data_IF_286284185991
#
_entry.id   IF_286284185991
#
_cell.length_a   1.000
_cell.length_b   1.000
_cell.length_c   1.000
_cell.angle_alpha   90.00
_cell.angle_beta   90.00
_cell.angle_gamma   90.00
#
_symmetry.space_group_name_H-M   'P 1'
#
loop_
_entity.id
_entity.type
_entity.pdbx_description
1 polymer ?
#
# COMPACT_ATOMS: atom_id res chain seq x y z
N UNK A 1 2.32 -23.99 45.09
CA UNK A 1 1.21 -23.64 45.75
C UNK A 1 0.73 -24.78 45.79
N UNK A 2 -0.33 -24.74 47.12
CA UNK A 2 -1.31 -25.45 47.77
C UNK A 2 -2.02 -25.85 46.59
N UNK A 3 -3.09 -26.46 46.21
CA UNK A 3 -4.21 -26.91 45.63
C UNK A 3 -5.67 -26.62 46.27
N UNK A 4 -6.37 -26.08 45.39
CA UNK A 4 -7.51 -25.60 46.02
C UNK A 4 -8.68 -26.37 44.49
N UNK A 5 -9.11 -27.23 45.49
CA UNK A 5 -10.31 -28.14 44.45
C UNK A 5 -11.12 -28.10 45.12
N UNK A 6 -12.31 -27.56 43.98
CA UNK A 6 -14.20 -27.31 44.12
C UNK A 6 -14.67 -28.47 43.90
N UNK A 7 -15.51 -29.29 44.38
CA UNK A 7 -15.83 -30.40 44.03
C UNK A 7 -17.22 -30.67 44.52
N UNK A 8 -17.49 -29.16 44.08
CA UNK A 8 -19.15 -29.04 43.95
C UNK A 8 -19.83 -29.68 42.26
N UNK A 9 -20.92 -30.14 42.31
CA UNK A 9 -21.36 -30.82 40.89
C UNK A 9 -21.75 -29.43 39.93
N UNK A 10 -21.90 -28.41 40.75
CA UNK A 10 -21.67 -26.60 40.02
C UNK A 10 -20.88 -26.17 40.42
N UNK A 11 -19.61 -26.06 40.90
CA UNK A 11 -18.56 -25.00 41.74
C UNK A 11 -18.86 -23.75 41.40
N UNK A 12 -19.78 -23.08 42.20
CA UNK A 12 -19.82 -21.46 41.84
C UNK A 12 -19.66 -20.43 42.83
N UNK A 13 -18.28 -19.22 42.56
CA UNK A 13 -17.91 -18.48 42.99
C UNK A 13 -18.53 -17.27 42.88
N UNK A 14 -19.41 -16.99 44.23
CA UNK A 14 -19.95 -15.83 44.10
C UNK A 14 -19.12 -14.42 44.88
N UNK A 15 -18.84 -13.27 44.34
CA UNK A 15 -18.85 -12.48 44.47
C UNK A 15 -19.27 -11.21 45.07
N UNK A 16 -19.90 -10.52 45.98
CA UNK A 16 -20.62 -9.97 46.43
C UNK A 16 -19.70 -8.13 45.55
N UNK A 17 -20.65 -7.31 45.00
CA UNK A 17 -21.00 -5.71 44.80
C UNK A 17 -19.35 -5.34 45.52
N UNK A 18 -18.90 -4.35 44.72
CA UNK A 18 -17.00 -3.78 45.61
C UNK A 18 -16.38 -4.19 46.20
N UNK A 19 -16.63 -5.45 46.01
CA UNK A 19 -15.13 -6.71 46.56
C UNK A 19 -14.46 -7.41 45.67
N UNK A 20 -13.41 -7.93 46.29
CA UNK A 20 -12.58 -8.80 45.45
C UNK A 20 -12.43 -9.72 46.33
N UNK A 21 -12.73 -11.28 45.57
CA UNK A 21 -12.17 -12.38 46.19
C UNK A 21 -10.75 -12.66 45.48
N UNK A 22 -9.74 -12.92 46.11
CA UNK A 22 -8.24 -13.35 45.93
C UNK A 22 -8.71 -15.27 45.55
N UNK A 23 -7.55 -16.04 44.50
CA UNK A 23 -7.15 -17.17 45.03
C UNK A 23 -5.96 -16.86 44.06
N UNK A 24 -4.74 -17.15 45.37
CA UNK A 24 -3.43 -17.51 44.60
C UNK A 24 -3.10 -18.92 45.07
N UNK A 25 -4.13 -19.95 45.17
CA UNK A 25 -4.09 -21.17 44.83
C UNK A 25 -3.72 -21.68 43.60
N UNK A 26 -3.17 -22.50 43.33
CA UNK A 26 -3.75 -23.52 41.81
C UNK A 26 -5.24 -23.97 42.63
N UNK A 27 -5.78 -24.03 41.59
CA UNK A 27 -7.07 -24.32 41.52
C UNK A 27 -7.41 -25.69 40.36
N UNK A 28 -8.54 -26.28 40.74
CA UNK A 28 -9.03 -27.51 40.00
C UNK A 28 -10.63 -27.65 40.20
N UNK A 29 -11.00 -28.22 39.37
CA UNK A 29 -12.14 -28.81 39.49
C UNK A 29 -12.71 -29.76 38.25
N UNK A 30 -13.21 -30.83 38.52
CA UNK A 30 -13.81 -31.67 37.59
C UNK A 30 -15.11 -31.63 36.71
N UNK A 31 -15.69 -30.51 37.48
CA UNK A 31 -16.95 -29.44 36.92
C UNK A 31 -16.60 -28.35 36.13
N UNK A 32 -17.59 -27.31 35.49
CA UNK A 32 -16.76 -26.10 34.84
C UNK A 32 -17.42 -25.07 36.24
N UNK A 33 -16.32 -24.32 36.47
CA UNK A 33 -16.62 -23.48 37.49
C UNK A 33 -17.08 -21.94 37.08
N UNK A 34 -18.06 -21.39 37.72
CA UNK A 34 -18.73 -20.94 37.54
C UNK A 34 -18.56 -19.25 38.23
N UNK A 35 -18.36 -18.21 37.93
CA UNK A 35 -18.00 -16.57 38.62
C UNK A 35 -19.44 -15.81 38.64
N UNK A 36 -20.33 -15.75 39.52
CA UNK A 36 -21.14 -14.91 39.65
C UNK A 36 -21.21 -13.94 40.79
N UNK A 37 -22.39 -13.02 40.43
CA UNK A 37 -21.86 -11.86 42.04
C UNK A 37 -21.15 -10.61 41.01
N UNK A 38 -21.69 -9.42 41.42
CA UNK A 38 -20.84 -8.33 40.54
C UNK A 38 -19.62 -8.01 40.97
N UNK A 39 -19.16 -8.65 42.14
CA UNK A 39 -17.77 -8.41 42.37
C UNK A 39 -16.95 -9.02 41.69
N UNK A 40 -15.42 -8.58 41.47
CA UNK A 40 -14.14 -9.19 40.84
C UNK A 40 -13.24 -10.41 42.02
N UNK A 41 -13.51 -11.29 41.21
CA UNK A 41 -12.73 -12.90 41.23
C UNK A 41 -11.18 -12.87 40.57
N UNK A 42 -9.76 -12.24 41.66
CA UNK A 42 -8.82 -12.34 41.36
C UNK A 42 -8.33 -13.79 41.18
N UNK A 43 -7.49 -14.15 40.03
CA UNK A 43 -6.71 -15.32 40.16
C UNK A 43 -5.36 -15.34 39.73
N UNK A 44 -4.57 -15.05 40.54
CA UNK A 44 -3.51 -15.23 40.65
C UNK A 44 -2.22 -16.92 40.80
N UNK A 45 -3.43 -17.87 41.03
CA UNK A 45 -3.03 -19.46 40.83
C UNK A 45 -3.75 -19.62 39.29
N UNK A 46 -2.45 -20.69 39.04
CA UNK A 46 -3.36 -21.70 37.49
C UNK A 46 -4.45 -22.19 38.50
N UNK A 47 -5.56 -21.81 37.24
CA UNK A 47 -6.56 -22.87 37.08
C UNK A 47 -6.34 -23.82 35.93
N UNK A 48 -6.53 -25.35 36.63
CA UNK A 48 -6.04 -26.35 36.04
C UNK A 48 -7.50 -27.23 36.04
N UNK A 49 -8.94 -26.84 36.00
CA UNK A 49 -9.89 -27.54 35.42
C UNK A 49 -9.81 -27.48 33.99
N UNK A 50 -10.18 -28.64 33.83
CA UNK A 50 -10.48 -28.81 31.60
C UNK A 50 -12.17 -28.95 31.91
N UNK A 51 -12.44 -28.69 32.94
CA UNK A 51 -13.97 -28.88 32.38
C UNK A 51 -14.83 -27.44 32.20
N UNK A 52 -13.69 -25.98 31.98
CA UNK A 52 -13.71 -25.07 31.75
C UNK A 52 -14.71 -24.42 32.77
N UNK A 53 -14.70 -23.00 32.56
CA UNK A 53 -14.82 -21.70 33.50
C UNK A 53 -16.03 -20.78 32.84
N UNK A 54 -16.67 -20.25 33.30
CA UNK A 54 -17.98 -19.53 33.22
C UNK A 54 -17.55 -18.37 33.79
N UNK A 55 -17.31 -17.06 33.41
CA UNK A 55 -17.98 -15.92 34.00
C UNK A 55 -19.72 -15.40 33.43
N UNK A 56 -20.32 -15.83 34.52
CA UNK A 56 -22.04 -14.98 34.13
C UNK A 56 -22.27 -13.54 34.92
N UNK A 57 -21.08 -13.46 35.96
CA UNK A 57 -21.32 -11.66 36.67
C UNK A 57 -20.06 -11.48 37.11
N UNK A 58 -20.22 -9.67 36.74
CA UNK A 58 -18.64 -9.31 37.34
C UNK A 58 -17.51 -9.90 36.92
N UNK A 59 -16.24 -9.45 37.40
CA UNK A 59 -15.41 -9.41 36.94
C UNK A 59 -14.36 -10.60 37.76
N UNK A 60 -13.86 -11.75 36.57
CA UNK A 60 -12.56 -12.25 36.35
C UNK A 60 -11.34 -11.51 36.11
N UNK A 61 -10.54 -11.41 37.00
CA UNK A 61 -9.24 -10.86 36.72
C UNK A 61 -8.18 -12.09 36.51
N UNK A 62 -7.45 -12.26 35.45
CA UNK A 62 -6.47 -13.16 35.41
C UNK A 62 -4.85 -12.66 35.24
N UNK A 63 -4.36 -12.95 36.02
CA UNK A 63 -3.10 -12.06 36.31
C UNK A 63 -2.05 -12.69 36.61
N UNK A 64 -1.90 -13.66 36.05
CA UNK A 64 -0.77 -14.30 35.97
C UNK A 64 -0.31 -14.38 34.49
N UNK A 65 1.49 -14.49 34.26
CA UNK A 65 2.29 -14.55 32.84
C UNK A 65 2.05 -15.97 32.25
N UNK A 66 1.13 -15.93 31.23
CA UNK A 66 1.71 -17.36 30.30
C UNK A 66 0.67 -18.61 30.70
N UNK A 67 -0.09 -18.48 32.22
CA UNK A 67 -0.60 -20.08 32.49
C UNK A 67 -1.93 -19.26 33.67
N UNK A 68 -2.59 -18.42 33.36
CA UNK A 68 -3.98 -18.62 34.17
C UNK A 68 -4.63 -19.43 33.88
N UNK A 69 -4.60 -19.74 32.69
CA UNK A 69 -6.15 -20.94 32.53
C UNK A 69 -5.15 -22.29 31.62
N UNK A 70 -5.73 -22.96 31.88
CA UNK A 70 -5.56 -24.63 31.07
C UNK A 70 -6.23 -24.45 30.07
N UNK A 71 -4.68 -24.71 28.65
CA UNK A 71 -5.36 -24.86 27.32
C UNK A 71 -6.46 -25.76 27.12
N UNK A 72 -6.39 -26.68 27.80
CA UNK A 72 -7.30 -27.85 27.44
C UNK A 72 -8.52 -27.46 28.16
N UNK A 73 -8.85 -26.58 28.68
CA UNK A 73 -10.48 -25.94 29.12
C UNK A 73 -11.15 -24.91 27.91
N UNK A 74 -12.18 -24.49 28.35
CA UNK A 74 -12.79 -23.14 27.41
C UNK A 74 -12.66 -22.07 28.69
N UNK A 75 -13.10 -21.06 28.11
CA UNK A 75 -13.69 -19.81 29.15
C UNK A 75 -14.70 -19.26 28.44
N UNK A 76 -16.33 -19.32 28.43
CA UNK A 76 -17.35 -18.65 28.44
C UNK A 76 -17.71 -17.31 29.50
N UNK A 77 -17.88 -16.08 28.54
CA UNK A 77 -17.83 -14.85 29.29
C UNK A 77 -19.72 -14.96 28.82
N UNK A 78 -20.41 -14.90 29.80
CA UNK A 78 -21.92 -14.31 29.58
C UNK A 78 -22.45 -13.09 29.64
N UNK A 79 -23.86 -12.80 29.30
CA UNK A 79 -24.22 -11.65 29.61
C UNK A 79 -23.92 -10.94 31.31
N UNK A 80 -23.08 -9.87 31.56
CA UNK A 80 -22.99 -9.06 32.49
C UNK A 80 -21.82 -9.09 32.78
N UNK A 81 -21.21 -10.37 32.24
CA UNK A 81 -19.09 -11.03 33.25
C UNK A 81 -18.38 -10.80 32.01
N UNK A 82 -17.44 -10.21 32.63
CA UNK A 82 -16.02 -9.24 32.36
C UNK A 82 -15.12 -10.01 32.40
N UNK A 83 -14.20 -10.42 31.33
CA UNK A 83 -12.61 -10.74 31.64
C UNK A 83 -11.55 -9.96 31.48
N UNK A 84 -11.20 -9.51 32.46
CA UNK A 84 -9.73 -9.01 32.53
C UNK A 84 -8.53 -9.39 32.60
N UNK A 85 -7.69 -9.40 31.46
CA UNK A 85 -6.37 -9.89 31.07
C UNK A 85 -5.31 -8.89 31.71
N UNK A 86 -4.99 -9.07 33.32
CA UNK A 86 -3.97 -8.39 33.73
C UNK A 86 -2.47 -8.80 33.72
N UNK A 87 -2.52 -9.13 32.51
CA UNK A 87 -0.57 -9.61 32.02
C UNK A 87 -0.49 -10.73 30.92
N UNK A 88 1.09 -10.94 30.75
CA UNK A 88 1.15 -11.43 29.31
C UNK A 88 0.30 -12.83 29.41
N UNK A 89 -0.35 -13.18 27.81
CA UNK A 89 -0.57 -14.42 27.68
C UNK A 89 -1.27 -15.21 29.15
N UNK A 90 -2.69 -14.55 29.65
CA UNK A 90 -2.68 -15.48 31.10
C UNK A 90 -3.53 -16.57 30.40
N UNK A 91 -4.01 -16.77 29.36
CA UNK A 91 -4.69 -18.09 28.65
C UNK A 91 -3.65 -19.07 27.92
N UNK A 92 -2.59 -18.77 28.27
CA UNK A 92 -1.51 -19.86 27.47
C UNK A 92 -0.60 -19.16 26.16
N UNK A 93 0.39 -19.74 25.94
CA UNK A 93 1.25 -19.95 24.96
C UNK A 93 2.23 -20.94 24.50
N UNK A 94 2.16 -21.36 23.45
CA UNK A 94 1.46 -21.38 22.25
C UNK A 94 -0.16 -21.49 21.92
N UNK A 95 -0.32 -23.01 22.76
CA UNK A 95 -1.39 -23.00 23.10
C UNK A 95 -2.07 -22.44 24.42
N UNK A 96 -3.33 -21.69 23.55
CA UNK A 96 -4.27 -20.91 24.01
C UNK A 96 -5.63 -21.61 24.72
N UNK A 97 -6.11 -21.66 25.41
CA UNK A 97 -7.91 -22.03 26.51
C UNK A 97 -8.82 -21.10 25.00
N UNK A 98 -9.51 -21.52 24.63
CA UNK A 98 -10.65 -21.78 23.51
C UNK A 98 -11.62 -20.66 24.19
N UNK A 99 -12.04 -19.28 23.63
CA UNK A 99 -12.45 -18.36 24.09
C UNK A 99 -14.03 -17.91 23.40
N UNK A 100 -15.40 -18.39 24.55
CA UNK A 100 -16.79 -18.01 23.92
C UNK A 100 -17.18 -16.61 24.16
N UNK A 101 -17.38 -15.29 23.62
CA UNK A 101 -18.09 -14.15 24.28
C UNK A 101 -19.20 -14.55 23.72
N UNK A 102 -20.38 -14.26 24.38
CA UNK A 102 -21.55 -14.63 24.48
C UNK A 102 -22.36 -12.99 24.48
N UNK A 103 -23.67 -12.85 23.94
CA UNK A 103 -24.37 -11.68 24.28
C UNK A 103 -23.92 -10.55 25.58
N UNK A 104 -23.67 -10.01 25.52
CA UNK A 104 -23.56 -9.02 26.71
C UNK A 104 -22.21 -9.21 27.79
N UNK A 105 -21.36 -10.31 27.16
CA UNK A 105 -20.26 -10.68 27.73
C UNK A 105 -18.76 -9.95 27.30
N UNK A 106 -17.87 -9.33 28.29
CA UNK A 106 -16.48 -8.64 27.52
C UNK A 106 -15.25 -9.43 28.10
N UNK A 107 -14.53 -9.36 27.19
CA UNK A 107 -12.74 -9.67 27.60
C UNK A 107 -12.24 -8.23 26.83
N UNK A 108 -11.74 -7.93 28.06
CA UNK A 108 -10.72 -6.79 27.90
C UNK A 108 -9.03 -7.03 28.93
N UNK A 109 -8.61 -5.95 28.70
CA UNK A 109 -7.38 -5.84 29.56
C UNK A 109 -7.27 -4.78 30.09
N UNK A 110 -6.10 -4.68 31.08
CA UNK A 110 -5.60 -4.02 32.06
C UNK A 110 -4.49 -2.85 31.68
N UNK A 111 -3.69 -3.33 30.82
CA UNK A 111 -2.27 -2.44 30.23
C UNK A 111 -1.79 -2.91 29.04
N UNK A 112 -0.80 -2.50 28.48
CA UNK A 112 -0.51 -2.49 26.78
C UNK A 112 0.52 -3.71 26.53
N UNK A 113 -0.30 -4.99 27.17
CA UNK A 113 0.32 -6.54 26.80
C UNK A 113 -0.21 -7.18 25.90
N UNK A 114 0.49 -7.52 25.19
CA UNK A 114 -0.06 -8.57 24.26
C UNK A 114 -0.74 -10.05 24.69
N UNK A 115 -1.56 -10.26 24.61
CA UNK A 115 -2.22 -11.60 24.44
C UNK A 115 -2.97 -12.62 23.31
N UNK A 116 -2.13 -13.76 23.69
CA UNK A 116 -2.13 -14.61 22.62
C UNK A 116 -3.66 -14.89 22.59
N UNK A 117 -4.42 -15.00 21.75
CA UNK A 117 -6.40 -15.45 21.45
C UNK A 117 -5.88 -16.99 20.21
N UNK A 118 -6.22 -18.32 21.20
CA UNK A 118 -6.38 -19.45 20.12
C UNK A 118 -7.88 -19.06 19.42
N UNK A 119 -8.33 -20.40 19.38
CA UNK A 119 -10.13 -20.38 19.13
C UNK A 119 -11.33 -19.14 19.73
N UNK A 120 -11.72 -18.50 18.82
CA UNK A 120 -12.04 -17.65 19.35
C UNK A 120 -13.51 -17.58 19.06
N UNK A 121 -15.00 -17.94 19.57
CA UNK A 121 -16.39 -17.53 19.18
C UNK A 121 -16.81 -16.34 19.71
N UNK A 122 -17.45 -15.35 18.92
CA UNK A 122 -18.08 -14.32 19.14
C UNK A 122 -19.27 -14.47 19.07
N UNK A 123 -20.22 -14.57 20.25
CA UNK A 123 -22.18 -14.52 19.97
C UNK A 123 -22.25 -13.83 20.78
N UNK A 124 -22.05 -12.61 20.21
CA UNK A 124 -23.00 -11.24 20.32
C UNK A 124 -22.15 -10.67 21.76
N UNK A 125 -20.65 -10.78 21.54
CA UNK A 125 -19.87 -10.26 22.51
C UNK A 125 -19.57 -9.30 21.92
N UNK A 126 -18.20 -8.87 23.14
CA UNK A 126 -16.93 -7.83 22.66
C UNK A 126 -15.74 -8.49 22.71
N UNK A 127 -14.65 -8.34 22.28
CA UNK A 127 -13.21 -8.21 22.46
C UNK A 127 -12.56 -6.65 22.10
N UNK A 128 -12.33 -6.29 23.61
CA UNK A 128 -11.91 -5.19 23.84
C UNK A 128 -10.39 -4.89 23.77
N UNK A 129 -10.20 -3.57 24.57
CA UNK A 129 -8.54 -3.71 24.70
C UNK A 129 -8.83 -1.80 25.53
N UNK A 130 -7.89 -1.73 26.42
CA UNK A 130 -7.95 -0.25 27.79
C UNK A 130 -7.40 0.25 26.82
N UNK A 131 -7.77 0.66 25.33
CA UNK A 131 -6.77 1.71 24.26
C UNK A 131 -5.05 1.91 24.03
N UNK A 132 -4.67 0.88 24.81
CA UNK A 132 -3.05 0.37 24.14
C UNK A 132 -3.12 -0.97 23.73
N UNK A 133 -1.21 -0.61 23.05
CA UNK A 133 -0.98 -2.35 22.42
C UNK A 133 0.39 -2.28 22.81
N UNK A 134 0.70 -3.79 22.38
CA UNK A 134 2.17 -3.97 22.37
C UNK A 134 2.85 -3.44 20.69
N UNK A 135 3.92 -2.99 20.69
CA UNK A 135 4.44 -2.39 19.48
C UNK A 135 5.03 -3.14 18.12
N UNK A 136 5.16 -4.72 18.85
CA UNK A 136 5.64 -5.78 18.15
C UNK A 136 3.91 -6.57 17.96
N UNK A 137 2.96 -7.04 18.56
CA UNK A 137 2.48 -8.15 18.50
C UNK A 137 1.39 -7.65 18.63
N UNK A 138 0.59 -6.08 18.81
CA UNK A 138 -0.76 -5.14 19.53
C UNK A 138 -1.13 -5.69 20.28
N UNK A 139 -2.43 -5.50 20.65
CA UNK A 139 -2.94 -6.32 21.75
C UNK A 139 -3.54 -7.34 21.68
N UNK A 140 -4.27 -7.70 20.49
CA UNK A 140 -4.07 -9.34 20.07
C UNK A 140 -3.52 -10.27 19.82
N UNK A 141 -2.73 -10.86 19.90
CA UNK A 141 -2.23 -12.03 18.50
C UNK A 141 -2.84 -13.01 17.92
N UNK A 142 -4.27 -12.99 16.89
CA UNK A 142 -4.58 -14.08 16.58
C UNK A 142 -3.92 -15.35 16.57
N UNK A 143 -4.19 -16.45 17.01
CA UNK A 143 -3.49 -17.90 16.24
C UNK A 143 -4.52 -18.83 15.63
N UNK A 144 -5.56 -18.77 15.58
CA UNK A 144 -6.66 -19.64 14.88
C UNK A 144 -7.82 -18.49 14.52
N UNK A 145 -8.79 -18.94 13.40
CA UNK A 145 -9.51 -18.21 12.88
C UNK A 145 -10.99 -18.07 14.10
N UNK A 146 -11.41 -17.11 13.83
CA UNK A 146 -12.68 -16.88 14.44
C UNK A 146 -14.34 -16.95 14.00
N UNK A 147 -15.06 -17.05 14.91
CA UNK A 147 -16.66 -17.33 14.61
C UNK A 147 -17.00 -16.45 15.15
N UNK A 148 -18.09 -16.09 14.30
CA UNK A 148 -19.01 -15.45 14.63
C UNK A 148 -20.42 -15.49 14.53
N UNK A 149 -20.88 -16.33 15.51
CA UNK A 149 -22.78 -16.71 15.43
C UNK A 149 -23.63 -15.88 15.73
N UNK A 150 -22.96 -14.40 16.04
CA UNK A 150 -24.28 -13.39 16.38
C UNK A 150 -23.32 -11.95 16.22
N UNK A 151 -24.28 -10.46 16.18
CA UNK A 151 -23.94 -9.25 16.00
C UNK A 151 -22.99 -9.28 17.00
N UNK A 152 -21.49 -9.03 17.01
CA UNK A 152 -20.33 -8.67 18.10
C UNK A 152 -19.40 -7.98 17.53
N UNK A 153 -19.03 -7.57 18.74
CA UNK A 153 -17.87 -6.03 18.14
C UNK A 153 -16.55 -6.80 18.70
N UNK A 154 -15.32 -6.82 17.90
CA UNK A 154 -13.98 -6.16 18.28
C UNK A 154 -13.53 -4.82 18.39
N UNK A 155 -13.48 -4.10 19.73
CA UNK A 155 -13.19 -2.72 19.62
C UNK A 155 -11.43 -2.71 20.39
N UNK A 156 -10.84 -3.75 20.19
CA UNK A 156 -9.69 -4.26 20.31
C UNK A 156 -8.58 -3.18 19.48
N UNK A 157 -7.73 -2.01 20.13
CA UNK A 157 -6.89 -1.09 19.42
C UNK A 157 -6.05 -1.78 18.20
N UNK A 158 -5.56 -2.84 18.39
CA UNK A 158 -4.66 -3.46 17.22
C UNK A 158 -4.38 -5.04 17.38
N UNK A 159 -5.68 -5.64 16.32
CA UNK A 159 -5.26 -7.03 16.21
C UNK A 159 -4.34 -7.17 15.01
N UNK A 160 -3.25 -8.66 15.61
CA UNK A 160 -2.67 -8.70 14.51
C UNK A 160 -2.40 -10.32 14.66
N UNK A 161 -1.92 -10.94 13.53
CA UNK A 161 -1.88 -12.60 13.21
C UNK A 161 -0.56 -12.79 12.62
N UNK A 162 -0.16 -14.05 13.08
CA UNK A 162 1.27 -14.38 11.84
C UNK A 162 0.82 -14.66 10.40
N UNK A 163 -0.56 -14.55 10.05
CA UNK A 163 -1.24 -15.16 8.65
C UNK A 163 -2.15 -14.76 8.27
N UNK A 164 -2.89 -15.15 7.48
CA UNK A 164 -4.14 -14.80 7.03
C UNK A 164 -4.79 -15.54 7.94
N UNK A 165 -6.08 -15.00 8.42
CA UNK A 165 -7.20 -15.43 9.38
C UNK A 165 -8.40 -15.23 8.66
N UNK A 166 -9.76 -16.73 9.00
CA UNK A 166 -10.61 -16.31 8.49
C UNK A 166 -11.51 -15.70 9.90
N UNK A 167 -12.73 -14.81 8.99
CA UNK A 167 -13.89 -14.27 10.38
C UNK A 167 -14.62 -14.94 9.85
N UNK A 168 -15.53 -16.56 10.13
CA UNK A 168 -16.64 -16.69 9.59
C UNK A 168 -18.02 -15.90 10.05
N UNK A 169 -18.72 -15.39 9.45
CA UNK A 169 -20.07 -14.57 9.98
C UNK A 169 -20.76 -15.14 9.56
N UNK A 170 -22.00 -15.72 10.75
CA UNK A 170 -22.87 -16.53 10.34
C UNK A 170 -24.14 -15.28 9.67
N UNK A 171 -25.02 -16.20 9.24
CA UNK A 171 -25.83 -15.57 8.64
C UNK A 171 -26.59 -14.62 9.54
N UNK A 172 -26.92 -12.88 9.06
CA UNK A 172 -27.57 -12.30 9.67
C UNK A 172 -27.16 -11.59 11.18
N UNK A 173 -25.82 -12.06 11.32
CA UNK A 173 -24.77 -11.51 12.06
C UNK A 173 -24.17 -10.61 11.62
N UNK A 174 -23.13 -9.34 12.32
CA UNK A 174 -22.26 -8.73 12.00
C UNK A 174 -21.83 -8.62 12.64
N UNK A 175 -19.97 -8.21 12.30
CA UNK A 175 -18.80 -8.60 13.10
C UNK A 175 -18.06 -6.64 12.83
N UNK A 176 -18.79 -6.31 13.80
CA UNK A 176 -18.27 -4.69 13.91
C UNK A 176 -16.59 -4.61 13.99
N UNK A 177 -15.75 -3.94 13.39
CA UNK A 177 -14.44 -3.49 13.86
C UNK A 177 -14.00 -2.22 13.70
N UNK A 178 -14.25 -1.87 15.33
CA UNK A 178 -13.51 -0.52 15.57
C UNK A 178 -12.44 0.00 15.53
N UNK A 179 -11.37 -0.90 16.26
CA UNK A 179 -10.16 -1.08 16.23
C UNK A 179 -9.52 -1.71 14.82
N UNK A 180 -8.26 -1.74 14.70
CA UNK A 180 -7.02 -1.95 13.49
C UNK A 180 -6.69 -3.95 13.43
N UNK A 181 -7.01 -3.94 11.87
CA UNK A 181 -6.04 -5.06 11.95
C UNK A 181 -4.62 -5.09 11.67
N UNK A 182 -3.66 -5.48 12.12
CA UNK A 182 -2.18 -4.88 11.41
C UNK A 182 -1.15 -5.73 11.15
N UNK A 183 -0.23 -5.83 10.88
CA UNK A 183 1.25 -6.31 10.33
C UNK A 183 2.09 -5.82 11.13
N UNK A 184 2.15 -5.59 11.95
CA UNK A 184 3.20 -5.59 12.94
C UNK A 184 4.53 -6.68 13.44
N UNK A 185 3.40 -8.08 12.99
CA UNK A 185 4.37 -9.19 12.83
C UNK A 185 3.71 -10.36 11.98
N UNK A 186 4.46 -10.53 10.93
CA UNK A 186 3.97 -11.49 9.89
C UNK A 186 3.15 -11.00 8.66
N UNK A 187 2.74 -11.79 7.89
CA UNK A 187 1.83 -10.92 6.77
C UNK A 187 0.02 -11.42 6.68
N UNK A 188 -0.24 -10.66 8.01
CA UNK A 188 -1.36 -10.84 8.26
C UNK A 188 -2.32 -10.59 7.19
N UNK A 189 -3.46 -11.85 7.05
CA UNK A 189 -4.24 -11.23 5.72
C UNK A 189 -5.59 -11.58 6.16
N UNK A 190 -6.82 -10.73 5.80
CA UNK A 190 -8.13 -10.67 6.53
C UNK A 190 -8.99 -12.03 5.28
N UNK A 191 -9.68 -12.92 5.93
CA UNK A 191 -10.34 -13.71 5.05
C UNK A 191 -11.98 -13.22 5.53
N UNK A 192 -12.58 -12.84 4.91
CA UNK A 192 -14.28 -12.86 5.40
C UNK A 192 -15.14 -13.81 4.69
N UNK A 193 -15.34 -15.10 6.37
CA UNK A 193 -16.12 -16.32 5.70
C UNK A 193 -17.92 -15.66 6.38
N UNK A 194 -18.28 -17.06 5.68
CA UNK A 194 -19.75 -16.56 5.83
C UNK A 194 -21.02 -16.06 5.59
N UNK A 195 -21.97 -15.91 5.36
CA UNK A 195 -22.97 -15.03 5.13
C UNK A 195 -23.26 -13.52 5.52
N UNK A 196 -22.93 -13.64 6.59
CA UNK A 196 -22.60 -12.40 7.48
C UNK A 196 -22.57 -11.07 7.21
N UNK A 197 -22.28 -9.75 7.22
CA UNK A 197 -21.51 -8.67 7.40
C UNK A 197 -20.20 -8.55 8.65
N UNK A 198 -19.19 -7.85 7.85
CA UNK A 198 -18.31 -7.42 8.32
C UNK A 198 -17.78 -6.00 7.84
N UNK A 199 -18.01 -4.97 9.14
CA UNK A 199 -17.82 -3.64 9.04
C UNK A 199 -16.27 -3.47 9.55
N UNK A 200 -15.41 -2.72 9.26
CA UNK A 200 -14.14 -2.33 9.25
C UNK A 200 -14.38 -0.40 9.60
N UNK A 201 -14.16 -0.14 10.38
CA UNK A 201 -14.27 1.32 10.91
C UNK A 201 -12.67 1.70 11.78
N UNK A 202 -11.92 0.91 11.96
CA UNK A 202 -10.14 1.23 11.73
C UNK A 202 -9.55 1.70 10.68
N UNK A 203 -8.40 1.87 11.05
CA UNK A 203 -7.47 2.01 9.77
C UNK A 203 -6.70 0.88 9.73
N UNK A 204 -7.02 0.19 9.59
CA UNK A 204 -6.45 -1.23 8.76
C UNK A 204 -5.23 -1.37 8.02
N UNK A 205 -3.63 -1.53 8.38
CA UNK A 205 -2.42 -1.45 8.22
C UNK A 205 -1.84 -2.68 7.64
N UNK A 206 -2.74 -3.82 7.50
CA UNK A 206 -2.07 -4.80 7.62
C UNK A 206 -2.13 -5.01 6.20
N UNK A 207 -0.98 -5.93 5.45
CA UNK A 207 -0.36 -5.93 4.41
C UNK A 207 -0.37 -7.23 3.89
N UNK A 208 -0.95 -8.27 4.24
CA UNK A 208 -1.43 -9.93 3.40
C UNK A 208 -2.50 -9.66 2.58
N UNK A 209 -3.04 -10.40 1.74
CA UNK A 209 -4.51 -10.16 1.09
C UNK A 209 -6.10 -9.63 1.78
N UNK A 210 -6.69 -9.18 1.40
CA UNK A 210 -8.50 -9.14 2.03
C UNK A 210 -9.38 -9.99 0.86
N UNK A 211 -9.48 -11.07 1.30
CA UNK A 211 -10.27 -12.40 0.43
C UNK A 211 -11.98 -12.19 1.25
N UNK A 212 -12.88 -12.25 0.29
CA UNK A 212 -14.27 -11.94 0.69
C UNK A 212 -14.73 -12.83 0.19
N UNK A 213 -14.60 -14.13 0.49
CA UNK A 213 -15.72 -15.27 0.24
C UNK A 213 -16.90 -15.73 0.40
N UNK A 214 -17.93 -14.95 1.33
CA UNK A 214 -18.88 -15.09 1.59
C UNK A 214 -19.30 -13.49 2.11
N UNK A 215 -21.07 -13.18 2.29
CA UNK A 215 -21.44 -12.29 2.70
C UNK A 215 -20.98 -10.74 1.95
N UNK A 216 -20.99 -9.79 3.01
CA UNK A 216 -20.34 -9.01 2.88
C UNK A 216 -19.36 -7.79 3.21
N UNK A 217 -18.17 -7.16 3.30
CA UNK A 217 -17.13 -6.33 3.64
C UNK A 217 -17.63 -5.39 3.56
N UNK A 218 -17.69 -4.24 4.56
CA UNK A 218 -17.97 -2.59 3.94
C UNK A 218 -16.82 -2.12 4.93
N UNK A 219 -16.32 -1.00 4.14
CA UNK A 219 -14.69 -0.12 4.80
C UNK A 219 -15.96 1.03 4.92
N UNK A 220 -16.30 1.68 6.23
CA UNK A 220 -16.87 2.80 6.57
C UNK A 220 -16.43 3.76 6.14
N UNK A 221 -16.83 5.34 6.27
CA UNK A 221 -16.17 6.40 6.37
C UNK A 221 -15.39 7.08 6.87
N UNK A 222 -15.33 5.86 8.02
CA UNK A 222 -13.90 6.36 9.06
C UNK A 222 -12.93 5.19 8.72
N UNK A 223 -12.98 4.31 8.30
CA UNK A 223 -12.40 2.79 8.05
C UNK A 223 -10.99 3.26 7.11
N UNK A 224 -10.10 2.80 7.26
CA UNK A 224 -8.84 2.44 6.02
C UNK A 224 -8.56 1.31 5.68
N UNK A 225 -8.39 0.96 4.53
CA UNK A 225 -7.03 -0.39 4.19
C UNK A 225 -5.90 0.52 3.53
N UNK A 226 -4.69 -0.26 3.89
CA UNK A 226 -3.95 0.13 3.18
C UNK A 226 -3.20 -1.13 2.12
N UNK A 227 -3.14 -0.49 0.84
CA UNK A 227 -2.35 -1.39 -0.27
C UNK A 227 -0.79 -0.77 -0.44
N UNK A 228 0.44 -1.86 0.35
CA UNK A 228 1.44 -1.68 0.30
C UNK A 228 1.90 -1.81 -0.96
N UNK A 229 2.78 -0.86 -1.80
CA UNK A 229 3.27 -1.47 -2.80
C UNK A 229 4.86 -2.03 -2.95
N UNK A 230 5.17 -3.60 -3.48
CA UNK A 230 6.75 -3.54 -3.21
C UNK A 230 7.34 -4.32 -4.15
N UNK A 231 7.59 -3.22 -5.30
CA UNK A 231 8.42 -3.48 -6.62
C UNK A 231 7.12 -3.60 -7.80
N UNK A 232 6.49 -4.73 -8.63
CA UNK A 232 5.12 -4.71 -9.42
C UNK A 232 4.12 -5.57 -8.84
N UNK A 233 4.72 -5.36 -7.44
CA UNK A 233 3.82 -6.79 -6.26
C UNK A 233 3.15 -5.67 -4.84
N UNK A 234 1.47 -5.92 -4.93
CA UNK A 234 0.86 -5.39 -3.56
C UNK A 234 0.34 -6.54 -3.30
N UNK A 235 -0.64 -6.39 -1.97
CA UNK A 235 -1.76 -6.93 -1.56
C UNK A 235 -2.77 -6.06 -2.50
N UNK A 236 -3.94 -7.47 -2.58
CA UNK A 236 -4.55 -7.26 -2.97
C UNK A 236 -6.26 -7.78 -2.47
N UNK A 237 -7.13 -6.79 -2.96
CA UNK A 237 -8.71 -7.11 -2.00
C UNK A 237 -9.36 -8.16 -3.76
N UNK A 238 -10.11 -9.54 -2.98
CA UNK A 238 -10.60 -10.24 -4.48
C UNK A 238 -11.69 -10.79 -3.13
N UNK A 239 -12.36 -11.55 -3.84
CA UNK A 239 -13.32 -12.69 -3.53
C UNK A 239 -13.40 -14.32 -4.60
N UNK A 240 -14.26 -15.11 -4.20
CA UNK A 240 -14.25 -16.30 -5.12
C UNK A 240 -15.72 -15.96 -5.97
N UNK A 241 -16.23 -15.14 -6.05
CA UNK A 241 -17.51 -15.10 -6.75
C UNK A 241 -18.58 -14.24 -5.93
N UNK A 242 -18.57 -14.89 -4.14
CA UNK A 242 -20.33 -14.70 -3.85
C UNK A 242 -20.27 -13.53 -2.62
N UNK A 243 -18.87 -13.24 -2.03
CA UNK A 243 -18.83 -12.15 -1.24
C UNK A 243 -19.02 -10.55 -2.30
N UNK A 244 -19.51 -9.96 -1.54
CA UNK A 244 -19.76 -8.44 -1.94
C UNK A 244 -19.13 -7.06 -0.86
N UNK A 245 -18.31 -5.98 -1.69
CA UNK A 245 -17.11 -4.81 -1.19
C UNK A 245 -18.15 -3.58 -1.30
N UNK A 246 -18.40 -3.12 -0.16
CA UNK A 246 -18.80 -1.74 0.08
C UNK A 246 -17.60 -0.52 0.53
N UNK A 247 -16.87 0.45 0.02
CA UNK A 247 -15.85 1.07 0.49
C UNK A 247 -16.71 2.28 0.29
N UNK A 248 -16.51 3.03 1.83
CA UNK A 248 -17.26 4.48 2.40
C UNK A 248 -15.83 5.18 2.54
N UNK A 249 -14.88 4.49 3.12
CA UNK A 249 -13.39 5.05 3.80
C UNK A 249 -12.15 5.36 2.81
N UNK A 250 -11.09 5.20 3.17
CA UNK A 250 -9.95 5.17 2.55
C UNK A 250 -9.18 3.84 1.99
N UNK A 251 -8.91 4.29 0.63
CA UNK A 251 -8.13 3.47 0.23
C UNK A 251 -6.72 4.11 0.56
N UNK A 252 -5.71 3.57 1.22
CA UNK A 252 -4.48 4.05 1.31
C UNK A 252 -3.54 3.50 0.32
N UNK A 253 -2.76 4.20 0.30
CA UNK A 253 -1.23 3.38 -0.69
C UNK A 253 -0.07 3.48 -0.08
N UNK A 254 0.73 2.47 0.15
CA UNK A 254 2.30 2.61 0.29
C UNK A 254 2.97 2.69 -0.76
N UNK A 255 3.30 3.93 -1.24
CA UNK A 255 3.97 4.41 -2.53
C UNK A 255 5.77 3.59 -2.75
N UNK A 256 5.92 3.80 -1.11
CA UNK A 256 7.62 3.85 -0.65
C UNK A 256 8.39 3.02 -1.33
N UNK A 257 8.36 1.65 -2.32
CA UNK A 257 8.56 0.52 -3.27
C UNK A 257 8.24 0.03 -3.78
N UNK A 258 7.18 1.14 -4.78
CA UNK A 258 6.99 0.77 -6.13
C UNK A 258 8.16 0.97 -7.12
N UNK A 259 8.01 -0.10 -8.30
CA UNK A 259 8.51 -0.03 -8.88
C UNK A 259 8.00 0.87 -10.24
N UNK A 260 8.93 2.49 -10.47
CA UNK A 260 8.93 3.58 -10.95
C UNK A 260 9.24 3.44 -12.80
N UNK A 261 9.30 2.60 -12.60
CA UNK A 261 8.99 2.42 -14.35
C UNK A 261 8.23 2.74 -15.15
N UNK A 262 8.10 3.77 -16.56
CA UNK A 262 6.88 4.07 -17.13
C UNK A 262 5.74 2.80 -17.38
N UNK A 263 4.48 3.05 -17.32
CA UNK A 263 3.49 2.11 -17.80
C UNK A 263 3.21 1.34 -16.61
N UNK A 264 3.79 0.92 -15.57
CA UNK A 264 3.81 -0.06 -14.61
C UNK A 264 2.10 -0.19 -14.19
N UNK A 265 1.58 -1.03 -13.60
CA UNK A 265 0.30 -1.33 -13.19
C UNK A 265 0.12 -2.03 -12.16
N UNK A 266 -0.52 -1.93 -11.06
CA UNK A 266 -0.89 -2.59 -9.85
C UNK A 266 -2.63 -3.26 -10.06
N UNK A 267 -2.88 -4.41 -9.72
CA UNK A 267 -4.45 -4.72 -9.57
C UNK A 267 -4.87 -4.61 -7.68
N UNK A 268 -5.26 -3.89 -7.49
CA UNK A 268 -5.69 -3.42 -6.07
C UNK A 268 -6.60 -4.30 -5.62
N UNK A 269 -7.90 -4.05 -6.84
CA UNK A 269 -9.09 -5.09 -6.31
C UNK A 269 -9.50 -5.34 -7.39
N UNK A 270 -9.73 -6.85 -7.52
CA UNK A 270 -9.97 -7.59 -8.41
C UNK A 270 -11.68 -7.74 -8.97
N UNK A 271 -12.14 -6.34 -9.45
CA UNK A 271 -13.44 -6.09 -9.27
C UNK A 271 -14.43 -7.09 -10.01
N UNK A 272 -13.74 -8.26 -10.90
CA UNK A 272 -14.33 -9.30 -11.20
C UNK A 272 -14.82 -10.39 -10.68
N UNK A 273 -14.37 -10.20 -9.87
CA UNK A 273 -14.43 -11.33 -8.72
C UNK A 273 -15.43 -11.72 -7.66
N UNK A 274 -16.00 -10.83 -7.90
CA UNK A 274 -16.96 -10.07 -6.31
C UNK A 274 -18.27 -10.75 -7.29
N UNK A 275 -19.35 -11.12 -6.57
CA UNK A 275 -20.57 -11.59 -6.65
C UNK A 275 -21.45 -10.22 -8.05
N UNK A 276 -20.86 -9.05 -7.37
CA UNK A 276 -21.59 -7.35 -8.33
C UNK A 276 -20.13 -6.84 -7.88
N UNK A 277 -20.31 -5.38 -8.72
CA UNK A 277 -18.88 -5.08 -8.97
C UNK A 277 -19.28 -4.33 -7.21
N UNK A 278 -17.99 -3.85 -6.81
CA UNK A 278 -17.69 -3.71 -5.43
C UNK A 278 -18.27 -2.28 -5.79
N UNK A 279 -19.17 -1.44 -4.71
CA UNK A 279 -19.26 -0.29 -4.64
C UNK A 279 -18.69 0.58 -3.86
N UNK A 280 -18.32 2.03 -4.51
CA UNK A 280 -17.69 3.57 -3.80
C UNK A 280 -18.84 4.16 -3.64
N UNK A 281 -18.64 4.63 -2.19
CA UNK A 281 -19.81 5.63 -2.00
C UNK A 281 -19.44 6.75 -1.88
N UNK A 282 -20.23 7.78 -1.42
CA UNK A 282 -19.84 9.20 -1.32
C UNK A 282 -18.64 9.76 -0.18
N UNK A 283 -18.14 9.07 0.51
CA UNK A 283 -16.95 9.04 1.51
C UNK A 283 -15.82 8.81 0.74
N UNK A 284 -15.88 7.98 -0.10
CA UNK A 284 -14.93 7.15 -0.77
C UNK A 284 -13.90 7.92 -0.82
N UNK A 285 -12.18 7.56 -0.59
CA UNK A 285 -11.12 8.26 -0.86
C UNK A 285 -10.02 7.20 -1.50
N UNK A 286 -9.00 8.65 -1.58
CA UNK A 286 -7.84 7.30 -2.62
C UNK A 286 -6.28 8.26 -1.79
N UNK A 287 -5.70 7.84 -1.06
CA UNK A 287 -4.30 8.37 -0.55
C UNK A 287 -3.58 8.05 -0.28
N UNK A 288 -2.24 8.47 -0.48
CA UNK A 288 -0.83 7.71 0.10
C UNK A 288 -0.37 8.44 0.81
N UNK A 289 1.25 7.80 0.99
CA UNK A 289 2.48 8.50 1.50
C UNK A 289 2.94 9.64 1.02
N UNK A 290 2.61 9.81 -0.46
CA UNK A 290 2.77 10.90 -1.22
C UNK A 290 1.69 12.06 -0.96
N UNK A 291 0.43 11.86 -0.77
CA UNK A 291 0.04 12.93 -0.66
C UNK A 291 -2.03 12.26 -0.98
N UNK A 292 -2.92 12.85 -0.94
CA UNK A 292 -4.38 12.83 -1.46
C UNK A 292 -4.66 12.78 -2.73
N UNK A 293 -4.66 11.52 -3.70
CA UNK A 293 -5.96 11.58 -5.21
C UNK A 293 -7.06 12.98 -5.04
N UNK A 294 -7.29 13.18 -6.18
CA UNK A 294 -8.01 14.00 -6.38
C UNK A 294 -9.20 13.16 -7.52
N UNK A 295 -10.13 13.28 -7.83
CA UNK A 295 -11.05 12.94 -8.59
C UNK A 295 -10.96 14.17 -10.09
N UNK A 296 -10.47 13.18 -11.07
CA UNK A 296 -10.62 13.82 -12.26
C UNK A 296 -11.67 14.33 -12.59
N UNK A 297 -12.91 14.11 -12.12
CA UNK A 297 -14.19 14.93 -12.16
C UNK A 297 -14.81 14.38 -11.17
N UNK A 298 -16.13 14.92 -10.84
CA UNK A 298 -17.24 14.35 -9.97
C UNK A 298 -17.65 13.00 -10.21
N UNK A 299 -17.54 11.71 -9.50
CA UNK A 299 -18.48 10.64 -10.08
C UNK A 299 -17.56 10.17 -11.27
N UNK A 300 -15.85 10.20 -11.69
CA UNK A 300 -15.53 9.84 -12.61
C UNK A 300 -15.16 8.47 -12.02
N UNK A 301 -14.90 7.88 -11.09
CA UNK A 301 -14.19 6.54 -10.51
C UNK A 301 -12.91 7.14 -10.32
N UNK A 302 -12.05 8.39 -11.23
CA UNK A 302 -10.95 7.92 -12.10
C UNK A 302 -9.88 8.99 -10.41
N UNK A 303 -9.10 8.62 -10.19
CA UNK A 303 -8.37 8.86 -8.81
C UNK A 303 -7.15 9.85 -9.31
N UNK A 304 -6.36 11.17 -9.55
CA UNK A 304 -5.16 11.37 -9.73
C UNK A 304 -3.98 11.70 -9.11
N UNK A 305 -3.23 11.22 -8.48
CA UNK A 305 -1.82 12.34 -7.81
C UNK A 305 -0.67 12.28 -8.92
N UNK A 306 -0.45 13.38 -8.75
CA UNK A 306 0.72 13.74 -9.57
C UNK A 306 1.98 14.22 -8.32
N UNK A 307 3.09 13.41 -8.60
CA UNK A 307 4.51 12.97 -7.51
C UNK A 307 5.21 13.66 -8.27
N UNK A 308 6.00 14.74 -8.55
CA UNK A 308 6.91 15.17 -9.06
C UNK A 308 6.76 14.55 -10.31
N UNK A 309 7.74 13.62 -11.51
CA UNK A 309 7.24 13.27 -12.68
C UNK A 309 6.18 12.10 -12.97
N UNK A 310 5.81 11.54 -11.51
CA UNK A 310 4.94 10.79 -11.48
C UNK A 310 3.72 10.80 -11.36
N UNK A 311 2.29 10.53 -12.29
CA UNK A 311 1.04 10.68 -12.52
C UNK A 311 0.51 9.24 -11.78
N UNK A 312 0.09 9.21 -10.81
CA UNK A 312 -0.58 7.87 -10.31
C UNK A 312 -2.33 7.90 -10.29
N UNK A 313 -2.69 6.94 -10.74
CA UNK A 313 -4.06 6.79 -11.68
C UNK A 313 -4.52 5.57 -11.08
N UNK A 314 -5.90 5.64 -9.82
CA UNK A 314 -6.61 4.66 -9.44
C UNK A 314 -7.55 4.63 -10.30
N UNK A 315 -8.31 3.85 -10.85
CA UNK A 315 -9.76 3.59 -11.21
C UNK A 315 -10.41 2.72 -10.78
N UNK A 316 -12.14 3.06 -10.22
CA UNK A 316 -12.76 2.01 -9.31
C UNK A 316 -13.00 1.16 -10.23
N UNK A 317 -13.86 1.41 -11.63
CA UNK A 317 -14.04 0.17 -12.23
C UNK A 317 -13.28 -0.89 -12.66
N UNK A 318 -11.98 -0.83 -12.71
CA UNK A 318 -10.87 -1.79 -12.78
C UNK A 318 -10.64 -2.27 -11.54
N UNK A 319 -10.19 -1.08 -10.60
CA UNK A 319 -9.24 -1.79 -9.13
C UNK A 319 -8.00 -1.91 -9.61
N UNK A 320 -7.68 -0.96 -10.47
CA UNK A 320 -5.73 -0.89 -11.14
C UNK A 320 -5.90 0.79 -10.69
N UNK A 321 -4.41 0.45 -9.80
CA UNK A 321 -3.50 1.75 -9.81
C UNK A 321 -1.96 1.63 -11.33
N UNK A 322 -1.98 2.69 -12.03
CA UNK A 322 -1.34 2.66 -12.28
C UNK A 322 -0.39 3.88 -13.01
N UNK A 323 0.85 3.86 -13.10
CA UNK A 323 2.24 4.86 -12.85
C UNK A 323 2.16 5.57 -14.73
N UNK A 324 2.04 6.69 -14.95
CA UNK A 324 2.86 7.30 -15.73
C UNK A 324 3.97 7.73 -15.36
N UNK A 325 4.93 7.73 -15.68
CA UNK A 325 6.00 9.02 -15.44
C UNK A 325 6.70 9.54 -16.95
N UNK A 326 6.40 10.77 -16.96
CA UNK A 326 7.07 11.74 -17.30
C UNK A 326 8.33 11.80 -17.84
N UNK A 327 9.02 11.27 -18.65
CA UNK A 327 10.55 11.70 -18.59
C UNK A 327 11.05 13.03 -18.78
N UNK A 328 11.73 13.71 -17.79
CA UNK A 328 11.39 14.86 -17.24
C UNK A 328 12.05 15.69 -18.54
N UNK A 329 11.49 17.16 -19.08
CA UNK A 329 11.53 17.29 -20.56
C UNK A 329 13.78 17.61 -20.41
N UNK A 330 14.30 16.90 -20.96
CA UNK A 330 15.93 16.95 -21.05
C UNK A 330 16.28 18.20 -21.53
N UNK A 331 16.38 18.93 -22.52
CA UNK A 331 16.31 20.66 -22.45
C UNK A 331 15.72 21.25 -21.33
N UNK A 332 14.91 21.22 -20.50
CA UNK A 332 14.43 22.10 -19.64
C UNK A 332 15.45 21.64 -18.90
N UNK A 333 15.66 20.18 -18.49
CA UNK A 333 16.79 20.08 -16.89
C UNK A 333 17.86 20.47 -17.47
N UNK A 334 18.46 20.71 -18.33
CA UNK A 334 19.91 21.30 -19.10
C UNK A 334 19.90 23.20 -18.67
N UNK A 335 19.03 23.64 -19.18
CA UNK A 335 18.79 25.06 -19.54
C UNK A 335 18.54 25.39 -18.15
N UNK A 336 17.74 24.63 -17.48
CA UNK A 336 17.26 25.24 -15.92
C UNK A 336 18.60 25.01 -15.03
N UNK A 337 18.97 23.92 -15.24
CA UNK A 337 19.85 23.65 -14.29
C UNK A 337 21.36 24.78 -14.43
N UNK A 338 21.67 25.26 -15.39
CA UNK A 338 22.92 25.54 -15.83
C UNK A 338 23.28 27.21 -16.05
N UNK A 339 21.99 27.42 -16.32
CA UNK A 339 21.37 28.88 -16.49
C UNK A 339 20.23 29.63 -15.70
N UNK A 340 19.92 29.35 -14.55
CA UNK A 340 18.88 30.08 -13.51
C UNK A 340 18.37 31.17 -13.99
N UNK A 341 19.34 31.83 -14.34
CA UNK A 341 18.96 33.79 -14.56
C UNK A 341 18.96 33.96 -15.98
N UNK A 342 18.82 33.24 -16.55
CA UNK A 342 18.70 33.09 -18.53
C UNK A 342 17.38 34.43 -18.89
N UNK A 343 17.95 35.31 -19.76
CA UNK A 343 16.23 36.07 -19.94
C UNK A 343 15.39 35.39 -21.19
N UNK A 344 15.62 34.27 -21.62
CA UNK A 344 14.68 33.80 -22.56
C UNK A 344 15.56 32.69 -22.54
N UNK A 345 14.50 31.30 -22.07
CA UNK A 345 14.67 29.97 -22.19
C UNK A 345 14.30 29.12 -23.03
N UNK A 346 13.48 29.65 -23.98
CA UNK A 346 12.42 29.06 -24.81
C UNK A 346 13.70 28.44 -25.76
N UNK A 347 12.65 27.21 -26.31
CA UNK A 347 13.85 26.51 -27.43
C UNK A 347 14.37 27.12 -28.67
N UNK A 348 13.65 28.46 -29.28
CA UNK A 348 13.52 28.86 -30.16
C UNK A 348 14.48 30.68 -29.79
N UNK A 349 14.61 30.97 -28.09
CA UNK A 349 15.25 31.99 -27.63
C UNK A 349 16.93 31.95 -28.49
N UNK A 350 17.29 33.04 -28.80
CA UNK A 350 18.65 33.36 -29.13
C UNK A 350 19.27 34.38 -28.04
N UNK A 351 19.27 34.22 -26.37
CA UNK A 351 19.67 35.41 -25.48
C UNK A 351 20.63 36.24 -25.95
N UNK A 352 22.38 35.51 -26.32
CA UNK A 352 23.51 35.98 -26.41
C UNK A 352 23.47 36.61 -27.92
N UNK A 353 22.36 36.42 -28.51
CA UNK A 353 22.25 36.91 -30.21
C UNK A 353 23.57 36.58 -31.15
N UNK A 354 24.23 35.27 -30.81
CA UNK A 354 24.66 34.65 -31.76
C UNK A 354 24.34 34.08 -33.24
N UNK A 355 23.01 33.87 -33.15
CA UNK A 355 22.73 33.63 -34.54
C UNK A 355 21.96 31.75 -33.99
N UNK A 356 22.23 31.20 -32.65
CA UNK A 356 22.05 30.17 -32.79
C UNK A 356 21.16 30.05 -31.70
N UNK A 357 20.16 29.09 -31.52
CA UNK A 357 18.94 29.06 -31.01
C UNK A 357 19.14 28.33 -29.83
N UNK A 358 18.74 28.22 -28.77
CA UNK A 358 18.79 27.44 -27.15
C UNK A 358 18.63 25.93 -27.52
N UNK A 359 17.93 25.47 -28.69
CA UNK A 359 17.77 23.93 -29.15
C UNK A 359 18.40 23.18 -29.95
N UNK A 360 19.33 24.65 -30.67
CA UNK A 360 20.66 24.26 -31.44
C UNK A 360 21.72 24.03 -30.07
N UNK A 361 21.95 25.17 -29.32
CA UNK A 361 22.94 25.02 -28.20
C UNK A 361 22.92 23.65 -26.82
N UNK A 362 21.38 23.31 -27.12
CA UNK A 362 20.93 21.82 -26.25
C UNK A 362 21.60 21.03 -27.10
N UNK A 363 21.41 20.65 -28.23
CA UNK A 363 21.92 19.21 -29.34
C UNK A 363 23.46 19.70 -29.36
N UNK A 364 24.36 20.51 -29.45
CA UNK A 364 25.90 20.93 -29.86
C UNK A 364 26.43 20.90 -28.53
N UNK A 365 27.45 19.33 -28.52
CA UNK A 365 28.67 19.79 -27.79
C UNK A 365 29.19 21.20 -27.80
N UNK A 366 29.05 21.40 -26.47
CA UNK A 366 29.67 23.02 -25.98
C UNK A 366 28.87 23.98 -25.77
N UNK A 367 27.64 23.79 -26.57
CA UNK A 367 26.30 25.37 -26.21
C UNK A 367 26.49 25.52 -24.94
N UNK A 368 26.78 26.86 -24.51
CA UNK A 368 26.33 27.85 -23.60
C UNK A 368 25.25 29.04 -24.19
N UNK A 369 23.48 29.44 -23.91
CA UNK A 369 22.99 30.01 -24.37
C UNK A 369 23.47 31.79 -23.75
N UNK A 370 24.21 31.75 -22.89
CA UNK A 370 25.04 33.11 -22.21
C UNK A 370 26.16 33.49 -23.00
N UNK A 371 27.04 32.85 -23.77
CA UNK A 371 28.14 32.44 -24.77
C UNK A 371 27.66 32.59 -26.20
N UNK A 372 28.11 34.14 -26.66
CA UNK A 372 28.30 33.91 -28.45
C UNK A 372 29.25 33.15 -28.65
N UNK A 373 28.99 31.98 -29.44
CA UNK A 373 29.89 30.91 -30.05
C UNK A 373 29.31 30.46 -30.72
N UNK A 374 29.44 30.76 -32.03
CA UNK A 374 29.40 30.23 -33.35
C UNK A 374 30.35 29.12 -33.82
N UNK A 375 31.50 28.73 -33.02
CA UNK A 375 32.23 27.34 -33.65
C UNK A 375 31.84 26.48 -33.04
N UNK A 376 30.55 26.18 -32.31
CA UNK A 376 29.54 25.49 -32.17
C UNK A 376 28.75 24.11 -33.08
N UNK A 377 28.85 25.38 -34.16
CA UNK A 377 27.81 25.17 -35.75
C UNK A 377 28.44 23.85 -36.43
N UNK A 378 28.16 23.12 -36.91
CA UNK A 378 28.75 21.66 -38.02
C UNK A 378 29.82 22.61 -38.97
N UNK A 379 30.80 21.96 -38.81
CA UNK A 379 31.46 21.96 -39.40
C UNK A 379 31.65 21.41 -41.37
N UNK A 380 32.14 21.80 -42.32
CA UNK A 380 32.54 21.06 -43.57
C UNK A 380 34.06 21.28 -43.88
N UNK A 381 34.42 20.16 -44.41
CA UNK A 381 35.09 19.46 -45.26
C UNK A 381 35.13 19.49 -46.17
N UNK A 382 34.92 20.02 -47.51
CA UNK A 382 34.45 19.89 -49.17
C UNK A 382 36.22 19.96 -50.15
N UNK A 383 37.35 19.69 -49.53
CA UNK A 383 38.76 19.35 -50.15
C UNK A 383 38.74 17.51 -51.05
N UNK A 384 37.68 16.91 -50.43
CA UNK A 384 37.60 15.49 -51.26
C UNK A 384 36.64 15.28 -52.40
N UNK A 385 36.29 14.26 -52.60
CA UNK A 385 34.77 14.04 -53.56
C UNK A 385 33.62 14.32 -53.01
N UNK A 386 33.90 14.49 -51.57
CA UNK A 386 32.33 14.16 -50.77
C UNK A 386 32.51 15.94 -50.24
N UNK A 387 31.36 16.15 -49.34
CA UNK A 387 31.37 17.30 -48.77
C UNK A 387 30.91 16.46 -47.20
N UNK A 388 31.61 16.85 -46.80
CA UNK A 388 31.74 15.96 -45.17
C UNK A 388 31.39 17.31 -44.24
N UNK A 389 30.44 16.56 -43.30
CA UNK A 389 29.61 17.57 -42.50
C UNK A 389 29.89 16.96 -41.06
N UNK A 390 30.45 17.83 -40.17
CA UNK A 390 30.75 17.17 -38.91
C UNK A 390 30.63 17.88 -37.93
N UNK A 391 29.93 17.17 -36.30
CA UNK A 391 29.54 17.85 -35.47
C UNK A 391 29.28 16.82 -34.24
N UNK A 392 29.55 17.41 -33.16
CA UNK A 392 29.18 16.13 -32.22
C UNK A 392 28.36 16.58 -30.87
N UNK A 393 27.19 15.89 -30.24
CA UNK A 393 25.71 16.29 -30.33
C UNK A 393 25.61 15.66 -28.73
N UNK A 394 24.74 16.18 -27.86
CA UNK A 394 24.67 15.27 -26.62
C UNK A 394 23.19 14.29 -26.37
N UNK A 395 24.00 13.07 -26.31
CA UNK A 395 23.09 11.45 -26.58
C UNK A 395 21.67 11.87 -25.49
N UNK A 396 21.35 12.28 -24.93
CA UNK A 396 20.57 13.11 -24.55
C UNK A 396 19.32 13.97 -25.07
N UNK A 397 19.87 14.48 -26.27
CA UNK A 397 18.90 15.39 -27.38
C UNK A 397 18.09 14.34 -28.33
N UNK A 398 18.41 13.32 -27.92
CA UNK A 398 17.80 12.49 -29.08
C UNK A 398 16.72 11.38 -28.52
N UNK A 399 16.02 11.83 -27.41
CA UNK A 399 14.83 11.62 -26.44
C UNK A 399 13.79 12.53 -27.07
N UNK A 400 13.91 13.65 -26.77
CA UNK A 400 13.43 14.98 -27.04
C UNK A 400 13.13 15.82 -28.00
N UNK A 401 14.43 15.94 -29.00
CA UNK A 401 14.32 16.67 -30.26
C UNK A 401 14.14 15.63 -31.39
N UNK A 402 13.79 16.29 -32.63
CA UNK A 402 13.82 15.52 -33.99
C UNK A 402 14.74 16.54 -34.89
N UNK A 403 16.01 15.67 -35.50
CA UNK A 403 17.07 15.98 -36.27
C UNK A 403 17.36 15.47 -37.03
N UNK A 404 17.29 16.28 -38.41
CA UNK A 404 17.48 16.01 -39.84
C UNK A 404 18.77 17.02 -40.07
N UNK A 405 19.70 16.34 -41.14
CA UNK A 405 20.08 16.95 -41.84
C UNK A 405 19.46 17.32 -43.18
N UNK A 406 19.44 18.55 -44.02
CA UNK A 406 18.76 19.16 -44.11
C UNK A 406 20.39 19.59 -45.59
N UNK A 407 20.17 19.11 -47.19
CA UNK A 407 20.75 19.52 -48.20
C UNK A 407 20.01 19.85 -49.22
N UNK A 408 20.42 20.97 -49.86
CA UNK A 408 19.78 21.74 -51.66
C UNK A 408 20.99 22.12 -52.38
N UNK A 409 20.49 22.15 -53.34
CA UNK A 409 21.56 22.50 -54.47
C UNK A 409 20.74 24.51 -54.26
N UNK A 410 20.02 24.98 -53.68
CA UNK A 410 19.73 26.18 -53.59
C UNK A 410 18.73 26.12 -52.13
N UNK A 411 18.07 27.73 -51.37
CA UNK A 411 17.25 27.62 -50.29
C UNK A 411 16.13 27.98 -49.83
N UNK A 412 15.56 26.99 -51.20
CA UNK A 412 13.85 26.33 -51.52
C UNK A 412 13.56 25.58 -51.48
N UNK A 413 15.21 24.61 -51.74
CA UNK A 413 14.32 23.05 -52.18
C UNK A 413 14.99 22.42 -51.49
N UNK A 414 15.05 21.86 -50.13
CA UNK A 414 15.66 21.30 -48.76
C UNK A 414 15.16 19.53 -49.56
N UNK A 415 16.26 18.86 -49.02
CA UNK A 415 16.15 17.34 -49.29
C UNK A 415 16.44 16.99 -47.47
N UNK A 416 15.75 16.46 -46.57
CA UNK A 416 15.75 15.76 -45.31
C UNK A 416 16.60 14.37 -44.88
N UNK A 417 17.84 14.46 -44.44
CA UNK A 417 18.58 13.23 -43.90
C UNK A 417 18.35 13.20 -42.32
N UNK A 418 17.90 12.04 -41.77
CA UNK A 418 17.92 11.64 -40.55
C UNK A 418 19.04 11.41 -40.11
N UNK A 419 19.34 12.15 -39.08
CA UNK A 419 20.39 11.96 -38.09
C UNK A 419 21.10 10.85 -37.25
N UNK A 420 21.11 9.76 -38.04
CA UNK A 420 20.82 8.22 -37.28
C UNK A 420 22.04 7.82 -38.17
N UNK A 421 22.68 6.68 -37.55
CA UNK A 421 23.48 5.88 -38.31
C UNK A 421 22.80 5.39 -39.30
N UNK A 422 23.26 5.02 -41.08
CA UNK A 422 22.62 4.60 -42.10
C UNK A 422 23.01 5.33 -43.54
N UNK A 423 22.76 4.76 -44.45
CA UNK A 423 22.92 5.27 -45.49
C UNK A 423 21.75 5.45 -46.28
N UNK A 424 21.24 6.55 -46.48
CA UNK A 424 19.99 7.52 -47.62
C UNK A 424 20.09 8.04 -48.66
N UNK A 425 20.35 7.40 -49.61
CA UNK A 425 20.22 7.13 -51.18
C UNK A 425 21.78 7.40 -51.27
N UNK A 426 22.63 8.54 -51.72
CA UNK A 426 23.70 8.66 -51.75
C UNK A 426 24.91 9.11 -50.69
N UNK A 427 23.60 9.74 -49.38
CA UNK A 427 24.24 10.35 -48.35
C UNK A 427 24.41 9.42 -47.36
N UNK A 428 25.91 9.37 -46.42
CA UNK A 428 26.27 8.35 -45.35
C UNK A 428 26.02 9.47 -44.37
N UNK A 429 25.33 8.84 -43.31
CA UNK A 429 25.84 9.37 -41.65
C UNK A 429 25.82 8.30 -41.32
N UNK A 430 27.02 8.93 -40.17
CA UNK A 430 28.12 7.96 -39.36
C UNK A 430 27.85 8.59 -37.60
N UNK A 431 27.21 7.34 -36.84
CA UNK A 431 27.40 8.22 -35.69
C UNK A 431 27.97 7.23 -34.59
N UNK A 432 28.96 7.81 -34.04
CA UNK A 432 30.15 7.14 -33.13
C UNK A 432 29.84 7.41 -31.76
N UNK A 433 29.60 6.92 -30.62
CA UNK A 433 29.19 7.18 -29.01
C UNK A 433 30.30 7.64 -28.82
N UNK A 434 30.72 8.39 -28.04
CA UNK A 434 31.60 9.46 -27.22
C UNK A 434 30.92 9.66 -25.66
N UNK A 435 31.55 8.78 -24.82
CA UNK A 435 30.53 9.23 -23.44
C UNK A 435 29.13 10.17 -23.38
N UNK A 436 29.16 10.88 -22.83
CA UNK A 436 27.09 11.19 -23.21
C UNK A 436 26.95 11.53 -24.16
N UNK A 437 28.12 11.62 -25.25
CA UNK A 437 27.76 12.71 -26.69
C UNK A 437 28.03 11.38 -27.83
N UNK A 438 27.61 11.97 -29.00
CA UNK A 438 27.87 11.27 -30.25
C UNK A 438 28.27 12.25 -31.48
N UNK A 439 29.20 11.67 -32.13
CA UNK A 439 30.04 12.12 -33.12
C UNK A 439 29.40 11.80 -33.74
N UNK A 440 29.18 12.84 -35.39
CA UNK A 440 28.34 12.88 -35.85
C UNK A 440 29.00 13.08 -37.51
N UNK A 441 28.97 12.07 -38.27
CA UNK A 441 30.41 12.45 -39.76
C UNK A 441 28.71 12.94 -41.10
N UNK A 442 28.29 13.63 -41.59
CA UNK A 442 27.44 13.35 -42.77
C UNK A 442 28.37 13.23 -44.03
N UNK A 443 28.40 12.56 -44.63
CA UNK A 443 29.11 12.60 -45.93
C UNK A 443 28.38 12.62 -47.62
N UNK A 444 28.23 13.58 -48.12
CA UNK A 444 27.32 13.89 -49.70
C UNK A 444 28.08 13.73 -50.44
N UNK A 445 27.94 13.10 -51.73
CA UNK A 445 28.82 12.87 -52.50
C UNK A 445 29.17 14.34 -53.61
N UNK A 446 29.95 14.76 -54.16
CA UNK A 446 29.59 16.23 -54.90
C UNK A 446 28.95 15.60 -56.63
N UNK A 447 29.37 14.02 -56.89
CA UNK A 447 28.99 13.86 -57.98
C UNK A 447 29.75 14.72 -59.10
N UNK A 448 28.58 15.28 -60.13
CA UNK A 448 28.88 16.37 -61.11
C UNK A 448 28.67 17.90 -60.43
N UNK A 449 28.13 17.76 -59.51
CA UNK A 449 27.52 19.38 -58.42
C UNK A 449 29.05 20.06 -57.58
N UNK A 450 29.78 20.65 -57.30
CA UNK A 450 30.35 20.98 -56.82
C UNK A 450 30.17 22.03 -56.08
N UNK A 451 28.61 22.26 -55.66
CA UNK A 451 28.08 23.34 -54.74
C UNK A 451 26.96 22.88 -54.40
N UNK A 452 26.98 23.34 -52.86
CA UNK A 452 25.86 22.34 -51.83
C UNK A 452 25.35 23.48 -51.14
N UNK A 453 23.89 23.85 -50.59
CA UNK A 453 23.77 24.14 -49.29
C UNK A 453 23.44 23.05 -48.64
N UNK A 454 23.86 22.96 -47.12
CA UNK A 454 23.64 21.92 -45.47
C UNK A 454 23.31 22.43 -45.03
N UNK A 455 22.68 22.36 -43.57
CA UNK A 455 22.21 22.84 -42.49
C UNK A 455 21.50 21.60 -41.77
N UNK A 456 22.36 21.54 -40.28
CA UNK A 456 21.43 20.57 -39.53
C UNK A 456 20.29 21.56 -38.96
N UNK A 457 18.99 20.70 -38.94
CA UNK A 457 17.63 21.09 -38.42
C UNK A 457 16.82 20.80 -37.20
N UNK A 458 16.80 20.96 -36.17
CA UNK A 458 16.47 20.62 -34.53
C UNK A 458 15.16 21.44 -34.97
N UNK A 459 14.28 20.41 -34.11
CA UNK A 459 13.25 20.57 -33.76
C UNK A 459 12.60 19.91 -32.69
N UNK A 460 11.98 20.62 -31.71
CA UNK A 460 11.12 20.31 -29.88
C UNK A 460 9.95 19.40 -30.75
N UNK A 461 9.66 18.98 -30.42
CA UNK A 461 7.86 18.24 -31.10
C UNK A 461 6.88 18.98 -29.87
#
# INVERSE_FOLDING_TARGET
GKLLTLDAATPTITVAADRTATINSRLTSTAEIVKTGAGTLLLNGRNESTAGMAVNAGTLVLARVNDNLSPASSLTINNGGTVLLANINPMGAPNVTPVTINSGGLMTMSDNWSVNIGSLTLDGGELSSNGFFDGTYGSYFLRDDVIVDATSTISAVKVTAPEARAFDVAAGGTLNVTGSFSSLFGSFGLIKAGDGAMVLSGANDYIGDTWVDAGSLEITDTGSLLCKLTGTANNIVTSSGLGTLAFNGALDFDLSTADLTDGNNWTVIEVGFFSAAPSFGSTFSVTSNAGAFDETSPGSGIWELVDGNNTWTFTESSGELSLAVTSGDPFLSWIDASWPSLSDKTPTGDPDDDGIENILEYVLLGGDPSVSNPAILPTLDASGANFVFSFTRRTASTTDTTQAFQYGNNLSGWTDVPVADGTYGDVIVSVSAVGDNDEIVITVPKGVNNKLFGRLKVSKP
#
